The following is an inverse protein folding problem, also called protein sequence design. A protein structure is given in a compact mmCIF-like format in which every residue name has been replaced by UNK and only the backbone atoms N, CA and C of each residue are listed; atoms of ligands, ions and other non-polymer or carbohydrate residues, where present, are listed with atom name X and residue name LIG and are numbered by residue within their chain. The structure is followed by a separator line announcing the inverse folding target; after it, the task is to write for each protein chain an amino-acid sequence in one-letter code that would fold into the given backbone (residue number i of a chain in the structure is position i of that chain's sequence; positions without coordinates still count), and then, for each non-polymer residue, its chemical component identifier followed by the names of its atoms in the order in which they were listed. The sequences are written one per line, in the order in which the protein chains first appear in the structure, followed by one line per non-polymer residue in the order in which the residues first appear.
data_IF_130891294144
#
_entry.id   IF_130891294144
#
_cell.length_a   1.000
_cell.length_b   1.000
_cell.length_c   1.000
_cell.angle_alpha   90.00
_cell.angle_beta   90.00
_cell.angle_gamma   90.00
#
_symmetry.space_group_name_H-M   'P 1'
#
loop_
_entity.id
_entity.type
_entity.pdbx_description
1 polymer ?
#
# COMPACT_ATOMS: atom_id res chain seq x y z
N UNK A 1 -6.63 -11.46 0.72
CA UNK A 1 -5.54 -10.45 1.25
C UNK A 1 -4.62 -10.46 2.64
N UNK A 2 -5.47 -10.50 3.83
CA UNK A 2 -4.55 -10.73 5.32
C UNK A 2 -4.17 -12.46 5.38
N UNK A 3 -4.07 -13.08 4.52
CA UNK A 3 -4.50 -14.54 5.07
C UNK A 3 -3.41 -14.87 5.74
N UNK A 4 -1.98 -14.16 5.80
CA UNK A 4 -0.77 -14.79 6.24
C UNK A 4 -0.99 -13.89 7.69
N UNK A 5 -2.20 -13.40 8.16
CA UNK A 5 -2.22 -12.53 9.56
C UNK A 5 -3.10 -13.63 10.02
N UNK A 6 -4.07 -14.72 9.37
CA UNK A 6 -5.22 -15.19 10.34
C UNK A 6 -5.23 -15.97 11.37
N UNK A 7 -4.12 -16.50 11.98
CA UNK A 7 -3.29 -16.59 13.18
C UNK A 7 -2.90 -15.50 14.23
N UNK A 8 -3.40 -14.21 13.95
CA UNK A 8 -3.24 -13.47 14.82
C UNK A 8 -4.55 -12.84 15.87
N UNK A 9 -4.32 -12.34 16.57
CA UNK A 9 -5.73 -11.65 18.02
C UNK A 9 -6.53 -10.80 17.28
N UNK A 10 -5.42 -9.93 16.43
CA UNK A 10 -6.14 -8.47 16.29
C UNK A 10 -7.16 -8.87 14.61
N UNK A 11 -6.75 -9.95 14.52
CA UNK A 11 -7.32 -10.50 12.35
C UNK A 11 -8.41 -10.33 12.60
N UNK A 12 -9.89 -10.33 13.03
CA UNK A 12 -11.09 -10.05 13.01
C UNK A 12 -11.37 -8.61 13.27
N UNK A 13 -10.78 -8.02 13.85
CA UNK A 13 -10.77 -6.61 14.46
C UNK A 13 -10.50 -5.46 12.33
N UNK A 14 -9.52 -6.53 12.52
CA UNK A 14 -8.76 -5.84 10.83
C UNK A 14 -10.06 -6.01 9.91
N UNK A 15 -10.09 -7.36 9.71
CA UNK A 15 -11.40 -7.85 8.21
C UNK A 15 -12.60 -7.04 8.82
N UNK A 16 -12.91 -6.51 10.01
CA UNK A 16 -14.54 -5.61 10.42
C UNK A 16 -13.80 -4.40 9.73
N UNK A 17 -12.83 -3.61 9.79
CA UNK A 17 -12.51 -2.60 9.49
C UNK A 17 -12.68 -2.30 8.29
N UNK A 18 -11.72 -3.40 7.25
CA UNK A 18 -11.24 -2.99 6.07
C UNK A 18 -12.65 -3.72 4.97
N UNK A 19 -14.00 -4.22 5.88
CA UNK A 19 -14.40 -4.36 5.13
C UNK A 19 -16.04 -3.33 5.43
N UNK A 20 -15.85 -2.23 6.77
CA UNK A 20 -16.67 -1.42 6.87
C UNK A 20 -16.73 -0.95 5.82
N UNK A 21 -16.08 -0.25 4.93
CA UNK A 21 -16.61 0.75 3.86
C UNK A 21 -15.93 0.37 2.67
N UNK A 22 -16.12 1.25 1.80
CA UNK A 22 -14.99 1.34 0.48
C UNK A 22 -13.72 1.80 0.60
N UNK A 23 -13.17 0.99 -0.68
CA UNK A 23 -11.51 0.95 -0.47
C UNK A 23 -11.32 1.83 -1.73
N UNK A 24 -10.00 2.39 -2.01
CA UNK A 24 -9.94 2.89 -3.38
C UNK A 24 -8.25 1.70 -3.33
N UNK A 25 -8.53 0.66 -4.34
CA UNK A 25 -7.69 -0.33 -4.67
C UNK A 25 -6.64 0.35 -6.30
N UNK A 26 -5.49 0.27 -6.13
CA UNK A 26 -4.23 1.42 -7.32
C UNK A 26 -3.10 0.42 -6.90
N UNK A 27 -2.49 0.35 -8.61
CA UNK A 27 -1.92 -0.07 -8.80
C UNK A 27 -0.38 1.22 -9.56
N UNK A 28 0.63 0.97 -9.10
CA UNK A 28 1.56 2.21 -9.77
C UNK A 28 2.69 1.47 -9.73
N UNK A 29 3.40 1.65 -10.94
CA UNK A 29 4.24 1.33 -11.69
C UNK A 29 5.95 2.30 -11.90
N UNK A 30 6.91 1.34 -11.71
CA UNK A 30 8.22 2.35 -11.75
C UNK A 30 9.63 1.87 -10.70
N UNK A 31 10.46 2.27 -11.69
CA UNK A 31 11.91 1.86 -10.96
C UNK A 31 11.74 1.78 -9.00
N UNK A 32 11.77 0.44 -8.67
CA UNK A 32 11.78 0.38 -6.96
C UNK A 32 10.79 1.09 -6.21
N UNK A 33 9.49 0.73 -7.35
CA UNK A 33 8.23 1.61 -6.45
C UNK A 33 7.63 0.94 -5.17
N UNK A 34 7.99 -0.35 -4.84
CA UNK A 34 7.93 -0.99 -3.86
C UNK A 34 8.54 -0.25 -3.10
N UNK A 35 9.65 -0.21 -2.74
CA UNK A 35 10.21 0.28 -1.69
C UNK A 35 10.06 1.64 -1.34
N UNK A 36 10.26 2.84 -2.61
CA UNK A 36 9.69 3.88 -2.78
C UNK A 36 8.42 4.31 -2.31
N UNK A 37 7.34 3.30 -2.79
CA UNK A 37 5.64 3.53 -2.18
C UNK A 37 5.74 3.53 -0.36
N UNK A 38 6.67 2.65 0.03
CA UNK A 38 6.69 2.22 1.74
C UNK A 38 7.15 3.32 2.21
N UNK A 39 8.55 4.23 1.69
CA UNK A 39 9.04 5.15 1.99
C UNK A 39 7.87 6.64 2.13
N UNK A 40 7.22 6.55 0.85
CA UNK A 40 6.53 8.12 1.06
C UNK A 40 4.87 7.17 2.09
N UNK A 41 4.26 6.37 2.18
CA UNK A 41 3.56 5.84 3.02
C UNK A 41 3.83 6.70 4.83
N UNK A 42 5.20 6.46 4.95
CA UNK A 42 5.85 6.07 6.24
C UNK A 42 5.34 4.98 7.14
N UNK A 43 6.26 5.11 8.54
CA UNK A 43 6.12 3.79 9.43
C UNK A 43 4.65 2.97 9.75
N UNK A 44 4.58 1.89 10.07
CA UNK A 44 3.05 1.42 10.36
C UNK A 44 2.89 1.39 11.50
N UNK A 45 2.99 2.02 12.47
CA UNK A 45 2.84 3.04 13.59
C UNK A 45 3.01 4.41 13.44
N UNK A 46 2.06 5.61 12.99
CA UNK A 46 1.81 6.76 12.47
C UNK A 46 3.10 7.63 13.65
N UNK A 47 2.80 7.13 14.76
CA UNK A 47 3.83 8.01 15.66
C UNK A 47 5.21 7.66 15.41
N UNK A 48 5.82 6.78 14.69
CA UNK A 48 7.00 6.50 14.25
C UNK A 48 7.33 7.28 12.83
N UNK A 49 6.02 7.78 12.14
CA UNK A 49 6.52 7.98 10.81
C UNK A 49 6.56 9.76 11.06
N UNK A 50 8.12 9.80 10.00
CA UNK A 50 8.11 11.42 9.91
C UNK A 50 7.16 12.32 9.24
N UNK A 51 7.34 13.65 9.42
CA UNK A 51 6.56 14.74 8.39
C UNK A 51 7.20 14.54 7.14
N UNK A 52 6.37 14.97 6.53
CA UNK A 52 6.17 14.82 4.83
C UNK A 52 5.81 13.20 4.38
N UNK A 53 6.03 12.34 5.10
CA UNK A 53 4.78 10.74 4.76
C UNK A 53 3.64 11.21 5.04
N UNK A 54 2.40 10.23 4.18
CA UNK A 54 1.51 9.69 4.05
C UNK A 54 0.97 9.66 5.87
N UNK A 55 1.35 8.96 6.12
CA UNK A 55 1.39 8.34 7.76
C UNK A 55 1.65 9.52 8.94
N UNK A 56 2.75 10.23 8.75
CA UNK A 56 2.92 11.07 9.74
C UNK A 56 2.66 12.89 9.29
N UNK A 57 1.88 12.36 8.27
CA UNK A 57 0.80 14.07 7.97
C UNK A 57 -0.21 13.81 8.47
N UNK A 58 -0.75 12.98 8.51
CA UNK A 58 -2.50 12.57 8.32
C UNK A 58 -3.10 11.30 8.88
N UNK A 59 -1.95 10.92 10.21
CA UNK A 59 -2.13 9.69 11.25
C UNK A 59 -1.38 9.39 12.72
N UNK A 60 -2.78 9.13 13.17
CA UNK A 60 -2.18 9.49 14.97
C UNK A 60 -2.44 7.29 15.66
N UNK A 61 -3.37 7.01 15.32
CA UNK A 61 -3.67 5.45 15.70
C UNK A 61 -3.23 4.55 14.32
N UNK A 62 -1.98 3.23 14.56
CA UNK A 62 -1.71 2.22 13.96
C UNK A 62 -3.05 1.75 13.40
N UNK A 63 -4.13 1.59 13.80
CA UNK A 63 -5.44 1.02 13.57
C UNK A 63 -6.55 2.15 12.16
N UNK A 64 -5.73 3.06 12.11
CA UNK A 64 -6.20 3.67 11.65
C UNK A 64 -5.16 4.97 10.47
N UNK A 65 -4.53 3.86 9.65
CA UNK A 65 -2.97 4.70 9.08
C UNK A 65 -3.34 5.15 7.65
N UNK A 66 -4.60 5.26 7.25
CA UNK A 66 -4.78 5.29 6.38
C UNK A 66 -4.82 4.51 5.23
N UNK A 67 -3.86 3.86 4.62
CA UNK A 67 -3.17 3.37 3.83
C UNK A 67 -2.24 2.70 3.34
N UNK A 68 -2.72 1.34 2.87
CA UNK A 68 -1.96 0.36 2.70
C UNK A 68 -0.80 -0.02 1.20
N UNK A 69 0.27 -0.22 1.44
CA UNK A 69 1.14 -0.76 0.43
C UNK A 69 1.82 -1.85 0.34
N UNK A 70 2.19 -2.62 -0.47
CA UNK A 70 3.06 -4.22 -0.32
C UNK A 70 4.72 -3.59 0.14
N UNK A 71 4.84 -4.78 1.02
CA UNK A 71 6.10 -4.64 1.71
C UNK A 71 7.38 -5.18 0.50
N UNK A 72 6.79 -6.45 -0.22
CA UNK A 72 8.25 -6.42 -1.12
C UNK A 72 7.43 -6.75 -2.79
N UNK A 73 8.15 -7.09 -3.59
CA UNK A 73 8.09 -7.54 -4.86
C UNK A 73 6.96 -8.61 -5.09
N UNK A 74 7.58 -9.88 -4.41
CA UNK A 74 6.77 -10.82 -4.18
C UNK A 74 5.35 -10.48 -3.90
N UNK A 75 5.18 -9.78 -2.53
CA UNK A 75 3.70 -9.47 -1.95
C UNK A 75 2.96 -8.84 -3.11
N UNK A 76 3.91 -7.37 -3.76
CA UNK A 76 3.02 -6.58 -4.76
C UNK A 76 2.50 -7.67 -6.16
N UNK A 77 2.95 -8.67 -6.53
CA UNK A 77 2.30 -9.63 -7.56
C UNK A 77 1.28 -10.22 -7.06
N UNK A 78 1.07 -11.16 -5.76
CA UNK A 78 -0.16 -11.43 -5.08
C UNK A 78 -1.04 -10.64 -4.54
N UNK A 79 -0.74 -9.44 -4.25
CA UNK A 79 -1.69 -8.12 -4.22
C UNK A 79 -2.38 -8.13 -5.61
N UNK A 80 -1.73 -7.39 -6.44
CA UNK A 80 -2.10 -7.15 -7.58
C UNK A 80 -3.19 -8.02 -8.51
N UNK A 81 -2.44 -9.45 -8.47
CA UNK A 81 -3.31 -10.76 -8.59
C UNK A 81 -4.94 -10.96 -8.33
N UNK A 82 -4.79 -10.72 -6.54
CA UNK A 82 -6.22 -10.76 -6.01
C UNK A 82 -6.62 -9.50 -6.15
N UNK A 83 -6.54 -8.38 -6.58
CA UNK A 83 -7.42 -6.86 -6.37
C UNK A 83 -7.59 -6.76 -7.56
N UNK A 84 -6.73 -6.98 -9.03
CA UNK A 84 -7.18 -6.42 -10.32
C UNK A 84 -6.52 -7.79 -10.89
N UNK A 85 -7.81 -8.81 -10.79
CA UNK A 85 -7.51 -10.24 -11.61
C UNK A 85 -7.92 -10.70 -13.33
N UNK A 86 -8.21 -9.18 -14.05
CA UNK A 86 -8.62 -8.93 -15.14
C UNK A 86 -7.06 -8.05 -16.02
N UNK A 87 -6.03 -8.01 -15.00
CA UNK A 87 -4.66 -7.30 -15.27
C UNK A 87 -5.19 -5.53 -15.07
N UNK A 88 -4.10 -4.98 -15.17
CA UNK A 88 -3.90 -3.64 -15.05
C UNK A 88 -3.57 -2.69 -16.74
N UNK A 89 -3.57 -1.82 -16.68
CA UNK A 89 -4.00 -0.48 -17.79
C UNK A 89 -2.43 -0.35 -17.94
N UNK A 90 -1.82 -0.65 -19.19
CA UNK A 90 -0.76 -0.59 -19.69
C UNK A 90 -0.62 0.90 -20.58
N UNK A 91 0.33 1.83 -20.50
CA UNK A 91 0.38 3.37 -21.05
C UNK A 91 1.78 3.26 -20.96
N UNK A 92 2.26 4.62 -21.79
CA UNK A 92 3.46 4.65 -21.66
C UNK A 92 3.58 6.32 -21.52
N UNK A 93 4.50 6.90 -20.71
CA UNK A 93 3.79 8.19 -19.91
C UNK A 93 5.36 9.10 -20.68
N UNK A 94 4.29 10.68 -21.09
CA UNK A 94 5.05 11.30 -21.56
C UNK A 94 6.71 11.71 -21.11
N UNK A 95 6.57 12.05 -20.08
CA UNK A 95 7.39 12.60 -19.32
C UNK A 95 8.58 11.51 -18.97
N UNK A 96 8.69 9.50 -19.29
CA UNK A 96 9.21 8.98 -19.12
C UNK A 96 10.66 9.51 -19.32
N UNK A 97 11.09 10.03 -20.12
CA UNK A 97 12.39 10.10 -21.00
C UNK A 97 13.22 11.07 -19.63
N UNK A 98 12.24 11.73 -19.00
CA UNK A 98 13.01 13.26 -18.32
C UNK A 98 12.78 12.35 -16.64
N UNK A 99 12.83 11.33 -16.79
CA UNK A 99 12.72 10.67 -15.19
C UNK A 99 13.67 9.52 -15.03
N UNK A 100 13.53 8.89 -16.16
CA UNK A 100 14.82 7.48 -15.98
C UNK A 100 15.71 7.82 -16.85
N UNK A 101 17.24 7.37 -16.50
CA UNK A 101 18.09 7.22 -17.43
C UNK A 101 18.39 5.82 -18.62
#
# INVERSE_FOLDING_TARGET
HYADLASKPFFGGLMNYMTSGPVVAMVWSGKGVVKSGRVLLGETNPLASLPGTIRGDFCIDVGRNLCHGSDSVENAEKEIALWFPHGVISHTRVMEKLIYE
#
